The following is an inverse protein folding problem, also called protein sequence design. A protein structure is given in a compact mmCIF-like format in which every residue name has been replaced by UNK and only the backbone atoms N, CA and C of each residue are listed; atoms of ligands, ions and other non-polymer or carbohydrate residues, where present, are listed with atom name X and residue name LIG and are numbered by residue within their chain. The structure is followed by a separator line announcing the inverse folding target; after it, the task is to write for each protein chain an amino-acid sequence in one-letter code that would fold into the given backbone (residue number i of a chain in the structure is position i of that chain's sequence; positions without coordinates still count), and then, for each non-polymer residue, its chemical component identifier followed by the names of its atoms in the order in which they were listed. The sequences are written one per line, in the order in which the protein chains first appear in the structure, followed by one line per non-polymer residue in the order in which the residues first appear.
data_IF_167672565222
#
_entry.id   IF_167672565222
#
_cell.length_a   1.000
_cell.length_b   1.000
_cell.length_c   1.000
_cell.angle_alpha   90.00
_cell.angle_beta   90.00
_cell.angle_gamma   90.00
#
_symmetry.space_group_name_H-M   'P 1'
#
loop_
_entity.id
_entity.type
_entity.pdbx_description
1 polymer ?
#
# COMPACT_ATOMS: atom_id res chain seq x y z
N UNK A 1 -26.87 7.87 -23.82
CA UNK A 1 -25.73 6.97 -24.47
C UNK A 1 -25.28 5.94 -23.24
N UNK A 2 -24.92 4.55 -23.53
CA UNK A 2 -24.64 3.60 -22.41
C UNK A 2 -23.48 4.25 -21.50
N UNK A 3 -23.92 3.73 -20.23
CA UNK A 3 -22.73 4.22 -19.45
C UNK A 3 -21.61 3.07 -19.37
N UNK A 4 -20.39 3.15 -19.44
CA UNK A 4 -18.97 2.43 -19.54
C UNK A 4 -18.43 2.86 -18.15
N UNK A 5 -18.95 1.81 -16.77
CA UNK A 5 -18.10 1.90 -15.40
C UNK A 5 -17.74 1.11 -15.51
N UNK A 6 -16.57 1.00 -14.59
CA UNK A 6 -15.80 -0.16 -13.79
C UNK A 6 -16.33 -0.60 -12.67
N UNK A 7 -17.47 0.14 -12.20
CA UNK A 7 -18.29 -0.43 -10.72
C UNK A 7 -19.02 -1.53 -10.94
N UNK A 8 -18.95 -2.48 -9.55
CA UNK A 8 -19.82 -3.62 -9.80
C UNK A 8 -21.29 -3.68 -9.32
N UNK A 9 -21.75 -4.72 -9.41
CA UNK A 9 -23.07 -4.30 -9.09
C UNK A 9 -23.92 -4.31 -7.88
N UNK A 10 -22.52 -4.15 -6.65
CA UNK A 10 -22.74 -4.20 -5.49
C UNK A 10 -22.72 -3.07 -5.21
N UNK A 11 -21.31 -2.86 -5.78
CA UNK A 11 -20.84 -1.07 -5.53
C UNK A 11 -22.06 -0.30 -6.01
N UNK A 12 -22.98 -0.20 -7.25
CA UNK A 12 -23.81 0.62 -7.53
C UNK A 12 -24.97 0.42 -6.30
N UNK A 13 -25.06 -0.56 -5.92
CA UNK A 13 -26.06 -0.48 -5.21
C UNK A 13 -25.83 0.29 -3.97
N UNK A 14 -24.98 -0.26 -3.03
CA UNK A 14 -24.28 0.91 -2.35
C UNK A 14 -24.16 2.22 -2.08
N UNK A 15 -23.62 3.25 -3.34
CA UNK A 15 -23.58 4.52 -4.13
C UNK A 15 -24.93 4.56 -3.97
N UNK A 16 -25.81 4.21 -4.53
CA UNK A 16 -27.20 4.75 -4.52
C UNK A 16 -28.05 5.54 -3.22
N UNK A 17 -27.43 4.69 -1.91
CA UNK A 17 -27.78 4.51 -0.50
C UNK A 17 -27.19 6.31 -0.37
N UNK A 18 -26.32 6.71 -1.38
CA UNK A 18 -26.19 7.99 -1.05
C UNK A 18 -26.11 9.23 -2.02
N UNK A 19 -26.85 8.51 -2.76
CA UNK A 19 -27.54 9.60 -3.64
C UNK A 19 -26.50 9.21 -5.04
N UNK A 20 -25.58 8.60 -4.84
CA UNK A 20 -25.04 8.64 -6.38
C UNK A 20 -25.26 7.25 -6.91
N UNK A 21 -25.10 7.69 -8.44
CA UNK A 21 -25.53 7.12 -9.69
C UNK A 21 -23.78 6.55 -10.33
N UNK A 22 -23.81 5.38 -11.02
CA UNK A 22 -22.72 5.16 -12.07
C UNK A 22 -22.33 6.31 -12.66
N UNK A 23 -21.34 6.26 -13.34
CA UNK A 23 -20.77 7.07 -14.05
C UNK A 23 -19.50 6.31 -15.16
N UNK A 24 -19.19 6.99 -15.89
CA UNK A 24 -18.10 6.60 -17.14
C UNK A 24 -16.73 6.66 -16.10
N UNK A 25 -16.34 5.62 -16.81
CA UNK A 25 -14.52 4.87 -16.30
C UNK A 25 -13.99 5.99 -17.07
N UNK A 26 -12.61 6.73 -16.07
CA UNK A 26 -11.56 7.72 -16.33
C UNK A 26 -10.89 7.61 -16.13
N UNK A 27 -9.86 7.95 -17.17
CA UNK A 27 -8.46 7.69 -17.14
C UNK A 27 -7.28 8.76 -17.53
N UNK A 28 -6.48 8.44 -16.40
CA UNK A 28 -5.36 9.60 -16.97
C UNK A 28 -3.78 8.73 -17.03
N UNK A 29 -2.82 9.37 -17.64
CA UNK A 29 -1.62 8.32 -18.07
C UNK A 29 -0.77 9.97 -17.81
N UNK A 30 0.69 9.13 -17.62
CA UNK A 30 1.92 10.03 -18.28
C UNK A 30 3.14 9.21 -18.07
N UNK A 31 4.31 9.41 -18.99
CA UNK A 31 4.85 8.36 -19.69
C UNK A 31 6.27 9.27 -19.21
N UNK A 32 7.30 8.32 -18.76
CA UNK A 32 8.69 9.02 -18.70
C UNK A 32 9.56 8.64 -19.08
N UNK A 33 10.42 9.05 -19.61
CA UNK A 33 11.80 7.99 -20.07
C UNK A 33 12.67 7.77 -18.99
N UNK A 34 13.27 6.04 -18.90
CA UNK A 34 13.54 5.83 -18.23
C UNK A 34 15.57 6.20 -18.22
N UNK A 35 15.67 6.90 -19.49
CA UNK A 35 17.20 7.09 -19.59
C UNK A 35 17.34 8.26 -18.91
N UNK A 36 15.76 9.13 -18.92
CA UNK A 36 15.96 10.54 -18.09
C UNK A 36 16.27 9.84 -16.21
N UNK A 37 15.72 8.73 -16.21
CA UNK A 37 15.38 8.37 -14.40
C UNK A 37 17.56 7.81 -14.58
N UNK A 38 17.38 6.88 -15.25
CA UNK A 38 19.02 6.07 -15.11
C UNK A 38 20.20 7.28 -15.09
N UNK A 39 19.95 8.40 -15.54
CA UNK A 39 21.21 9.32 -15.53
C UNK A 39 21.14 9.93 -14.15
N UNK A 40 20.28 10.28 -14.00
CA UNK A 40 19.94 11.01 -12.14
C UNK A 40 20.25 9.44 -11.19
N UNK A 41 19.69 8.57 -11.30
CA UNK A 41 20.04 7.13 -10.36
C UNK A 41 21.15 6.83 -10.68
N UNK A 42 22.13 6.68 -11.74
CA UNK A 42 23.46 6.46 -11.59
C UNK A 42 24.79 7.40 -11.11
N UNK A 43 24.16 8.90 -11.04
CA UNK A 43 24.97 10.00 -10.06
C UNK A 43 24.54 9.92 -8.71
N UNK A 44 23.38 8.90 -8.37
CA UNK A 44 23.00 8.80 -6.88
C UNK A 44 23.46 7.53 -5.97
N UNK A 45 23.82 6.43 -6.90
CA UNK A 45 24.11 5.44 -6.53
C UNK A 45 25.27 5.31 -5.13
N UNK A 46 25.56 6.78 -5.25
CA UNK A 46 26.44 6.66 -3.57
C UNK A 46 26.30 7.05 -2.15
N UNK A 47 24.45 7.16 -2.31
CA UNK A 47 23.81 7.99 -1.27
C UNK A 47 23.89 6.36 -0.23
N UNK A 48 24.16 6.71 0.64
CA UNK A 48 23.99 5.29 1.86
C UNK A 48 22.87 5.44 2.58
N UNK A 49 21.76 4.84 2.41
CA UNK A 49 20.40 5.21 3.47
C UNK A 49 19.06 6.11 3.28
N UNK A 50 18.22 5.09 2.82
CA UNK A 50 16.98 6.48 2.76
C UNK A 50 16.79 7.10 1.42
N UNK A 51 15.68 8.59 1.24
CA UNK A 51 15.07 9.29 0.28
C UNK A 51 16.31 9.11 -0.58
N UNK A 52 16.02 8.76 -1.90
CA UNK A 52 16.89 9.23 -3.08
C UNK A 52 15.76 10.62 -3.83
N UNK A 53 15.47 11.93 -3.17
CA UNK A 53 14.40 12.51 -3.05
C UNK A 53 14.06 13.39 -4.36
N UNK A 54 15.66 13.47 -5.29
CA UNK A 54 15.35 13.44 -6.50
C UNK A 54 14.31 12.40 -7.69
N UNK A 55 14.69 11.12 -7.41
CA UNK A 55 13.74 9.99 -8.10
C UNK A 55 12.03 10.39 -7.30
N UNK A 56 12.25 10.32 -5.63
CA UNK A 56 11.00 10.58 -5.55
C UNK A 56 9.68 11.52 -6.10
N UNK A 57 10.60 12.66 -6.41
CA UNK A 57 10.15 13.76 -7.17
C UNK A 57 9.71 13.35 -8.55
N UNK A 58 10.23 12.75 -9.07
CA UNK A 58 9.68 12.44 -10.58
C UNK A 58 8.63 11.58 -10.54
N UNK A 59 8.87 10.44 -9.78
CA UNK A 59 7.68 9.70 -9.48
C UNK A 59 6.28 10.29 -9.16
N UNK A 60 6.73 11.33 -8.01
CA UNK A 60 5.37 11.95 -7.72
C UNK A 60 5.17 13.25 -8.73
N UNK A 61 5.52 13.59 -9.26
CA UNK A 61 5.14 14.38 -10.32
C UNK A 61 4.35 13.65 -11.49
N UNK A 62 4.79 12.51 -11.75
CA UNK A 62 4.42 11.31 -12.37
C UNK A 62 2.81 11.12 -12.39
N UNK A 63 3.07 10.54 -11.20
CA UNK A 63 1.56 10.29 -10.38
C UNK A 63 0.60 11.13 -10.47
N UNK A 64 1.03 12.88 -10.24
CA UNK A 64 0.40 13.78 -10.34
C UNK A 64 -0.09 14.00 -11.27
N UNK A 65 0.52 14.44 -12.30
CA UNK A 65 0.05 14.24 -13.59
C UNK A 65 -0.70 13.52 -14.55
N UNK A 66 -1.03 12.23 -14.04
CA UNK A 66 -1.51 11.35 -13.97
C UNK A 66 -3.07 11.33 -13.57
N UNK A 67 -2.91 11.84 -12.26
CA UNK A 67 -4.13 12.29 -11.70
C UNK A 67 -4.73 13.30 -12.17
N UNK A 68 -4.26 14.54 -12.68
CA UNK A 68 -4.72 15.77 -13.05
C UNK A 68 -5.51 15.29 -14.17
N UNK A 69 -5.23 14.43 -14.91
CA UNK A 69 -5.66 14.01 -16.19
C UNK A 69 -6.66 13.27 -15.88
N UNK A 70 -6.62 12.50 -15.00
CA UNK A 70 -7.97 11.59 -14.67
C UNK A 70 -9.03 12.34 -14.25
N UNK A 71 -9.09 13.74 -13.47
CA UNK A 71 -9.62 14.62 -13.27
C UNK A 71 -10.18 15.43 -13.90
N UNK A 72 -9.52 15.70 -15.27
CA UNK A 72 -9.59 16.75 -16.61
C UNK A 72 -10.85 15.65 -17.17
N UNK A 73 -10.26 14.22 -17.36
CA UNK A 73 -11.34 13.65 -17.76
C UNK A 73 -12.73 13.52 -17.09
N UNK A 74 -12.81 13.27 -15.99
CA UNK A 74 -14.11 13.15 -15.20
C UNK A 74 -14.76 14.48 -15.05
N UNK A 75 -14.23 15.21 -15.38
CA UNK A 75 -14.87 17.31 -15.51
C UNK A 75 -15.95 17.20 -17.03
N UNK A 76 -15.07 16.46 -17.83
CA UNK A 76 -15.72 16.36 -19.12
C UNK A 76 -16.80 15.62 -19.36
N UNK A 77 -16.83 14.15 -18.69
CA UNK A 77 -18.31 13.53 -17.96
C UNK A 77 -19.05 13.82 -17.11
N UNK A 78 -19.00 15.10 -16.90
CA UNK A 78 -19.48 15.94 -15.80
C UNK A 78 -20.16 15.23 -14.24
N UNK A 79 -19.48 14.42 -14.13
CA UNK A 79 -19.14 13.62 -12.67
C UNK A 79 -19.23 14.62 -11.85
N UNK A 80 -19.63 14.74 -10.61
CA UNK A 80 -19.38 15.23 -9.04
C UNK A 80 -18.08 14.63 -8.31
N UNK A 81 -18.32 12.75 -8.65
CA UNK A 81 -16.87 12.59 -7.96
C UNK A 81 -16.00 11.51 -8.58
N UNK A 82 -14.92 10.84 -8.15
CA UNK A 82 -14.46 9.27 -8.89
C UNK A 82 -14.02 8.50 -7.78
N UNK A 83 -14.78 7.54 -7.61
CA UNK A 83 -14.54 6.37 -7.18
C UNK A 83 -13.41 5.29 -7.53
N UNK A 84 -12.46 4.69 -6.51
CA UNK A 84 -11.97 3.20 -6.94
C UNK A 84 -10.65 3.73 -7.49
N UNK A 85 -10.31 5.49 -7.17
CA UNK A 85 -9.04 5.39 -8.04
C UNK A 85 -7.53 4.92 -7.51
N UNK A 86 -7.26 3.93 -8.51
CA UNK A 86 -6.09 3.61 -8.13
C UNK A 86 -4.90 4.49 -9.54
N UNK A 87 -3.46 4.42 -8.58
CA UNK A 87 -2.56 5.11 -9.07
C UNK A 87 -1.16 3.69 -9.61
N UNK A 88 -1.09 3.61 -10.67
CA UNK A 88 0.15 2.58 -10.75
C UNK A 88 0.90 2.83 -11.51
N UNK A 89 2.29 2.30 -11.52
CA UNK A 89 3.49 2.47 -12.14
C UNK A 89 3.32 0.81 -13.25
N UNK A 90 3.73 1.15 -14.53
CA UNK A 90 3.59 0.32 -15.64
C UNK A 90 5.46 0.57 -16.13
N UNK A 91 6.04 -0.69 -15.78
CA UNK A 91 7.59 -0.64 -16.61
C UNK A 91 7.30 -0.98 -18.30
N UNK A 92 7.26 -0.22 -19.31
CA UNK A 92 8.03 -0.28 -20.46
C UNK A 92 8.96 -0.14 -20.99
N UNK A 93 9.51 -0.82 -21.99
CA UNK A 93 10.92 -0.98 -22.68
C UNK A 93 11.66 0.28 -22.75
N UNK A 94 12.30 0.92 -22.20
CA UNK A 94 12.92 2.12 -21.96
C UNK A 94 11.92 3.70 -21.43
N UNK A 95 10.64 3.11 -20.73
CA UNK A 95 9.64 3.76 -20.07
C UNK A 95 9.05 3.60 -18.83
N UNK A 96 8.55 4.53 -18.31
CA UNK A 96 7.86 4.47 -17.25
C UNK A 96 6.24 4.76 -17.58
N UNK A 97 5.42 4.58 -17.49
CA UNK A 97 4.10 4.77 -17.27
C UNK A 97 3.51 5.08 -16.03
N UNK A 98 3.15 6.31 -15.69
CA UNK A 98 1.59 6.13 -14.09
C UNK A 98 0.46 6.57 -15.29
N UNK A 99 -0.51 5.63 -14.19
CA UNK A 99 -1.76 5.51 -14.64
C UNK A 99 -2.71 5.54 -13.83
N UNK A 100 -3.73 6.24 -13.59
CA UNK A 100 -4.25 6.54 -12.87
C UNK A 100 -5.81 6.44 -13.58
N UNK A 101 -6.56 5.24 -12.74
CA UNK A 101 -8.21 4.85 -13.33
C UNK A 101 -8.95 5.01 -11.96
N UNK A 102 -9.74 5.56 -12.39
CA UNK A 102 -10.98 5.18 -11.42
C UNK A 102 -12.45 5.07 -12.27
N UNK A 103 -13.87 4.88 -11.48
CA UNK A 103 -15.03 5.82 -12.03
C UNK A 103 -15.99 6.65 -11.62
N UNK A 104 -16.64 7.71 -13.00
CA UNK A 104 -17.14 9.03 -12.26
C UNK A 104 -18.37 8.06 -11.60
N UNK A 105 -18.84 8.74 -10.50
CA UNK A 105 -20.67 8.94 -10.09
C UNK A 105 -20.80 10.51 -9.95
N UNK A 106 -22.21 10.63 -10.34
CA UNK A 106 -23.18 11.53 -10.57
C UNK A 106 -24.15 11.43 -9.80
N UNK A 107 -24.67 12.65 -9.18
CA UNK A 107 -25.36 13.26 -8.15
C UNK A 107 -26.99 12.60 -9.25
N UNK A 108 -27.75 11.81 -7.97
CA UNK A 108 -28.94 11.57 -8.52
C UNK A 108 -29.94 12.77 -8.92
N UNK A 109 -30.72 12.56 -10.64
CA UNK A 109 -31.50 13.86 -10.47
C UNK A 109 -30.65 15.00 -10.93
N UNK A 110 -29.41 15.42 -10.94
CA UNK A 110 -28.62 16.17 -10.96
C UNK A 110 -28.28 16.40 -12.89
N UNK A 111 -28.31 17.66 -13.50
CA UNK A 111 -28.09 17.56 -15.26
C UNK A 111 -26.47 18.04 -14.91
N UNK A 112 -25.88 19.26 -14.69
CA UNK A 112 -25.09 19.55 -14.89
C UNK A 112 -23.84 19.48 -13.23
N UNK A 113 -22.88 19.50 -13.03
CA UNK A 113 -21.70 18.64 -11.74
C UNK A 113 -20.90 19.13 -12.15
N UNK A 114 -20.29 19.90 -10.67
CA UNK A 114 -19.02 20.32 -10.45
C UNK A 114 -18.32 19.02 -9.96
N UNK A 115 -16.76 18.45 -10.16
CA UNK A 115 -16.08 17.74 -9.81
C UNK A 115 -15.93 18.33 -8.51
N UNK A 116 -16.33 17.48 -7.03
CA UNK A 116 -15.98 17.61 -5.61
C UNK A 116 -15.56 16.88 -4.86
N UNK A 117 -15.04 15.36 -5.42
CA UNK A 117 -14.29 14.55 -4.59
C UNK A 117 -13.74 13.66 -5.59
N UNK A 118 -12.85 13.04 -5.13
CA UNK A 118 -12.27 11.79 -5.60
C UNK A 118 -11.44 10.97 -4.59
N UNK A 119 -11.98 9.67 -4.80
CA UNK A 119 -11.43 8.36 -3.81
C UNK A 119 -10.74 7.17 -3.95
N UNK A 120 -9.36 7.37 -3.11
CA UNK A 120 -8.86 5.41 -3.54
C UNK A 120 -10.11 4.63 -2.97
N UNK A 121 -11.44 4.85 -2.50
CA UNK A 121 -12.19 3.59 -2.02
C UNK A 121 -13.27 3.68 -2.81
N UNK A 122 -13.34 1.85 -3.41
CA UNK A 122 -14.45 1.85 -4.15
C UNK A 122 -15.73 1.93 -4.01
N UNK A 123 -17.14 1.74 -4.68
CA UNK A 123 -18.22 2.10 -4.09
C UNK A 123 -18.72 1.73 -3.00
N UNK A 124 -18.54 0.62 -2.50
CA UNK A 124 -18.65 -0.46 -0.96
C UNK A 124 -18.00 0.46 -0.02
N UNK A 125 -17.31 0.50 -0.06
CA UNK A 125 -16.16 1.13 0.90
C UNK A 125 -16.38 2.77 1.11
N UNK A 126 -16.36 3.35 -0.19
CA UNK A 126 -17.21 4.72 -0.04
C UNK A 126 -18.39 5.05 0.84
N UNK A 127 -19.59 4.42 0.56
CA UNK A 127 -20.32 4.12 1.17
C UNK A 127 -20.24 4.14 2.60
N UNK A 128 -19.65 2.87 3.17
CA UNK A 128 -19.23 2.98 4.35
C UNK A 128 -18.44 4.32 5.25
N UNK A 129 -17.48 4.70 4.07
CA UNK A 129 -16.68 5.95 4.48
C UNK A 129 -18.01 7.18 5.02
N UNK A 130 -18.87 7.22 3.48
CA UNK A 130 -19.96 8.14 4.24
C UNK A 130 -21.07 8.11 5.07
N UNK A 131 -21.40 6.50 5.42
CA UNK A 131 -22.28 6.09 6.72
C UNK A 131 -21.89 6.46 7.98
N UNK A 132 -20.46 6.21 7.94
CA UNK A 132 -19.32 6.71 9.33
C UNK A 132 -19.41 8.42 9.32
N UNK A 133 -20.12 9.36 8.72
CA UNK A 133 -19.77 10.69 8.65
C UNK A 133 -18.78 10.98 8.23
N UNK A 134 -17.80 10.27 7.46
CA UNK A 134 -17.19 11.43 6.98
C UNK A 134 -17.43 12.07 5.61
N UNK A 135 -16.84 13.23 4.81
CA UNK A 135 -17.50 13.78 3.83
C UNK A 135 -16.09 13.33 3.10
N UNK A 136 -15.83 12.91 1.74
CA UNK A 136 -14.66 12.63 1.22
C UNK A 136 -14.04 13.97 0.37
N UNK A 137 -13.12 14.09 -0.20
CA UNK A 137 -12.70 15.35 -0.45
C UNK A 137 -11.39 15.05 -1.66
N UNK A 138 -10.56 14.05 -1.42
CA UNK A 138 -9.62 13.78 -2.32
C UNK A 138 -9.08 13.07 -2.46
N UNK A 139 -8.96 12.17 -3.43
CA UNK A 139 -7.59 11.12 -3.72
C UNK A 139 -6.46 11.75 -3.44
N UNK A 140 -5.42 11.29 -2.16
CA UNK A 140 -4.37 11.69 -2.17
C UNK A 140 -3.59 10.51 -1.87
N UNK A 141 -1.80 10.85 -1.92
CA UNK A 141 -0.57 9.36 -2.17
C UNK A 141 0.38 10.20 -1.63
N UNK A 142 1.36 9.45 -0.37
CA UNK A 142 2.65 10.04 -0.32
C UNK A 142 3.49 8.66 -0.73
N UNK A 143 4.34 8.89 -1.63
CA UNK A 143 5.43 8.74 -1.81
C UNK A 143 6.84 8.69 -1.17
N UNK A 144 7.68 7.95 -1.53
CA UNK A 144 9.15 7.80 -1.28
C UNK A 144 10.17 6.30 -2.19
N UNK A 145 10.77 7.15 -2.63
CA UNK A 145 11.80 6.56 -3.39
C UNK A 145 13.23 6.42 -2.41
N UNK A 146 13.16 5.26 -2.03
CA UNK A 146 14.81 4.85 -1.35
C UNK A 146 15.50 3.66 -1.64
N UNK A 147 16.85 3.82 -1.32
CA UNK A 147 17.90 3.19 -0.94
C UNK A 147 17.92 2.29 -0.20
N UNK A 148 18.02 0.96 0.05
CA UNK A 148 18.58 -0.34 0.52
C UNK A 148 19.79 -0.36 0.74
N UNK A 149 20.58 -0.01 -0.31
CA UNK A 149 21.94 -0.14 -0.48
C UNK A 149 22.66 -1.21 -0.60
N UNK A 150 21.49 -2.01 -1.51
CA UNK A 150 22.12 -3.97 -2.68
C UNK A 150 22.74 -3.36 -3.94
N UNK A 151 23.99 -3.26 -3.40
CA UNK A 151 24.60 -2.86 -4.32
C UNK A 151 26.38 -2.89 -3.85
N UNK A 152 27.07 -3.52 -3.00
CA UNK A 152 27.90 -3.77 -2.05
C UNK A 152 28.49 -3.28 -0.99
N UNK A 153 27.70 -1.99 -0.81
CA UNK A 153 28.27 -1.40 0.62
C UNK A 153 27.44 -1.45 1.77
N UNK A 154 26.21 -1.36 1.61
CA UNK A 154 25.51 -1.49 2.88
C UNK A 154 25.72 -3.10 3.12
N UNK A 155 24.45 -4.07 2.27
CA UNK A 155 24.84 -5.56 1.90
C UNK A 155 25.92 -6.56 2.23
N UNK A 156 26.92 -5.40 1.56
CA UNK A 156 28.84 -6.13 1.68
C UNK A 156 29.05 -5.67 3.75
N UNK A 157 28.76 -5.02 4.31
CA UNK A 157 28.83 -4.43 5.37
C UNK A 157 27.52 -5.48 6.28
N UNK A 158 26.75 -5.78 6.09
CA UNK A 158 25.80 -6.74 7.08
C UNK A 158 26.96 -8.35 7.22
N UNK A 159 27.63 -8.49 6.44
CA UNK A 159 28.64 -9.79 6.40
C UNK A 159 29.61 -9.65 7.75
N UNK A 160 29.92 -8.79 8.02
CA UNK A 160 30.51 -8.54 9.98
C UNK A 160 29.52 -8.02 10.73
N UNK A 161 28.68 -8.23 10.39
CA UNK A 161 27.82 -7.52 12.11
C UNK A 161 27.12 -8.52 12.20
N UNK A 162 27.33 -7.71 13.96
CA UNK A 162 27.03 -9.00 15.41
C UNK A 162 25.56 -9.03 15.55
N UNK A 163 24.93 -10.70 15.83
CA UNK A 163 24.18 -10.26 15.87
C UNK A 163 23.09 -9.90 16.92
N UNK A 164 21.79 -9.35 16.52
CA UNK A 164 20.71 -8.55 17.03
C UNK A 164 20.59 -7.20 16.12
N UNK A 165 19.66 -6.48 16.95
CA UNK A 165 19.23 -5.46 15.84
C UNK A 165 19.99 -4.23 15.00
N UNK A 166 20.09 -4.28 13.80
CA UNK A 166 20.83 -3.32 13.01
C UNK A 166 20.31 -1.97 12.93
N UNK A 167 20.29 -1.16 14.19
CA UNK A 167 19.84 -0.26 14.42
C UNK A 167 19.84 1.20 13.14
N UNK A 168 21.14 1.14 12.21
CA UNK A 168 20.85 2.42 11.65
C UNK A 168 20.01 1.52 10.16
N UNK A 169 19.84 0.53 10.21
CA UNK A 169 18.53 0.14 9.15
C UNK A 169 17.04 -0.09 9.32
N UNK A 170 17.14 -0.33 10.62
CA UNK A 170 15.59 0.19 11.19
C UNK A 170 15.38 1.99 11.32
N UNK A 171 16.23 2.57 11.54
CA UNK A 171 16.04 3.65 11.85
C UNK A 171 15.72 4.34 10.59
N UNK A 172 16.63 3.96 8.89
CA UNK A 172 16.30 4.10 7.46
C UNK A 172 15.29 3.93 7.08
N UNK A 173 14.46 2.61 7.77
CA UNK A 173 13.06 2.13 7.29
C UNK A 173 12.33 2.36 7.84
N UNK A 174 11.60 3.05 9.04
CA UNK A 174 11.07 3.53 9.96
C UNK A 174 11.11 5.18 9.16
N UNK A 175 12.37 6.28 9.27
CA UNK A 175 12.14 7.28 8.89
C UNK A 175 11.54 7.28 7.63
N UNK A 176 11.57 5.90 6.59
CA UNK A 176 10.84 6.42 4.81
C UNK A 176 9.92 6.01 5.18
N UNK A 177 9.12 5.32 6.68
CA UNK A 177 7.33 4.89 6.33
C UNK A 177 6.84 6.13 6.94
N UNK A 178 7.58 6.78 8.25
CA UNK A 178 7.00 8.16 8.50
C UNK A 178 7.10 9.23 7.42
N UNK A 179 8.23 9.38 7.04
CA UNK A 179 7.81 9.91 5.98
C UNK A 179 7.05 10.30 4.91
N UNK A 180 6.28 8.79 4.27
CA UNK A 180 5.55 8.55 3.53
C UNK A 180 4.45 9.20 3.58
N UNK A 181 3.89 8.37 5.09
CA UNK A 181 2.68 9.05 5.67
C UNK A 181 2.54 10.18 6.01
N UNK A 182 3.88 11.63 6.47
CA UNK A 182 3.79 12.78 6.58
C UNK A 182 3.37 13.36 5.25
N UNK A 183 3.62 12.74 3.77
CA UNK A 183 3.68 13.23 2.84
C UNK A 183 2.03 13.18 2.52
N UNK A 184 1.37 12.07 2.90
CA UNK A 184 -0.17 12.33 2.12
C UNK A 184 -0.72 12.82 3.37
N UNK A 185 -0.56 13.26 4.84
CA UNK A 185 -1.31 13.98 5.53
C UNK A 185 -1.27 15.41 5.06
N UNK A 186 0.33 15.61 4.45
CA UNK A 186 0.62 16.80 3.71
C UNK A 186 -0.41 17.22 2.44
N UNK A 187 -0.59 16.22 1.45
CA UNK A 187 -1.86 16.77 0.48
C UNK A 187 -2.95 16.22 1.43
N UNK A 188 -3.37 15.86 1.97
CA UNK A 188 -4.95 16.28 3.13
C UNK A 188 -5.52 17.26 3.56
N UNK A 189 -4.04 18.15 4.18
CA UNK A 189 -3.97 19.40 4.44
C UNK A 189 -4.29 20.56 3.33
N UNK A 190 -3.73 20.55 2.28
CA UNK A 190 -3.86 21.17 1.32
C UNK A 190 -5.33 21.72 0.59
N UNK A 191 -5.92 20.38 0.95
CA UNK A 191 -7.47 19.89 0.39
C UNK A 191 -8.69 20.16 1.64
N UNK A 192 -7.98 21.04 2.62
CA UNK A 192 -8.74 20.97 3.94
C UNK A 192 -9.20 19.49 4.66
N UNK A 193 -8.80 18.78 4.64
CA UNK A 193 -9.24 17.38 5.29
C UNK A 193 -8.42 17.06 6.54
N UNK A 194 -9.34 16.56 7.30
CA UNK A 194 -8.87 16.51 8.64
C UNK A 194 -8.56 14.81 9.26
N UNK A 195 -9.04 13.66 7.97
CA UNK A 195 -8.53 12.81 7.96
C UNK A 195 -7.83 12.43 6.64
N UNK A 196 -7.10 11.13 6.58
CA UNK A 196 -7.15 10.10 5.52
C UNK A 196 -7.14 8.45 5.75
N UNK A 197 -8.13 8.30 4.85
CA UNK A 197 -8.76 6.90 5.35
C UNK A 197 -8.79 5.88 4.42
N UNK A 198 -8.51 4.55 4.86
CA UNK A 198 -8.56 3.54 3.44
C UNK A 198 -7.26 3.59 3.04
N UNK A 199 -5.91 4.18 4.01
CA UNK A 199 -4.59 3.84 3.47
C UNK A 199 -4.72 2.60 3.40
N UNK A 200 -4.12 2.21 1.95
CA UNK A 200 -3.50 1.31 1.21
C UNK A 200 -1.71 1.65 1.26
N UNK A 201 -0.97 0.67 1.90
CA UNK A 201 1.02 1.12 2.13
C UNK A 201 0.94 -0.28 0.95
N UNK A 202 1.96 -0.10 -0.18
CA UNK A 202 2.70 -0.92 -0.99
C UNK A 202 4.49 -0.20 -1.57
N UNK A 203 4.76 -1.20 -1.66
CA UNK A 203 6.42 -0.88 -1.77
C UNK A 203 6.81 -1.68 -3.29
N UNK A 204 7.22 -1.00 -4.22
CA UNK A 204 7.33 -1.38 -5.44
C UNK A 204 8.78 -1.52 -5.54
N UNK A 205 9.60 -2.12 -6.71
CA UNK A 205 11.05 -2.10 -7.46
C UNK A 205 10.90 -1.09 -8.22
N UNK A 206 11.42 0.19 -8.20
CA UNK A 206 11.96 1.35 -9.47
C UNK A 206 13.32 1.36 -9.57
N UNK A 207 13.37 1.08 -10.50
CA UNK A 207 15.15 1.41 -10.99
C UNK A 207 16.38 1.26 -10.31
N UNK A 208 15.83 0.30 -9.31
CA UNK A 208 17.33 -0.76 -8.48
C UNK A 208 16.87 0.62 -7.38
N UNK A 209 16.17 1.07 -6.90
CA UNK A 209 15.60 1.41 -5.55
C UNK A 209 13.91 0.50 -5.39
N UNK A 210 13.95 1.42 -4.39
CA UNK A 210 12.36 1.10 -3.60
C UNK A 210 11.41 2.01 -3.73
N UNK A 211 9.82 2.33 -4.20
CA UNK A 211 9.29 3.05 -3.92
C UNK A 211 8.57 2.47 -2.86
N UNK A 212 8.22 3.10 -1.65
CA UNK A 212 7.23 3.13 -0.76
C UNK A 212 5.91 3.85 -0.96
N UNK A 213 4.76 3.75 -1.49
CA UNK A 213 3.53 4.42 -1.99
C UNK A 213 2.51 4.12 -0.90
N UNK A 214 1.92 5.28 -0.05
CA UNK A 214 1.19 5.13 0.46
C UNK A 214 -0.43 6.14 -0.20
N UNK A 215 -1.54 5.38 -0.31
CA UNK A 215 -2.80 6.02 -1.28
C UNK A 215 -3.69 5.71 -0.06
N UNK A 216 -4.52 6.97 -0.24
CA UNK A 216 -6.09 6.60 0.66
C UNK A 216 -6.97 8.37 0.27
N UNK A 217 -7.74 8.37 1.02
CA UNK A 217 -8.60 9.22 0.82
C UNK A 217 -8.88 10.51 1.69
N UNK A 218 -8.37 11.39 1.39
CA UNK A 218 -8.64 12.50 2.21
C UNK A 218 -10.05 12.75 2.65
N UNK A 219 -10.22 13.16 3.54
CA UNK A 219 -11.92 13.08 3.98
C UNK A 219 -11.79 14.34 5.53
N UNK A 220 -13.45 14.90 5.41
CA UNK A 220 -13.85 15.56 6.90
C UNK A 220 -14.71 15.49 7.15
N UNK A 221 -14.50 15.05 8.64
CA UNK A 221 -15.41 14.73 9.58
C UNK A 221 -15.43 15.90 10.56
N UNK A 222 -16.89 16.55 11.14
CA UNK A 222 -17.08 17.41 11.54
C UNK A 222 -16.72 17.26 13.31
N UNK A 223 -17.29 15.83 13.97
CA UNK A 223 -16.92 15.54 15.31
C UNK A 223 -14.83 15.81 15.32
N UNK A 224 -14.25 15.64 14.71
CA UNK A 224 -13.05 15.42 14.53
C UNK A 224 -12.71 17.02 15.00
N UNK A 225 -11.82 17.11 16.18
CA UNK A 225 -11.30 18.30 16.91
C UNK A 225 -10.76 19.41 15.26
N UNK A 226 -10.36 20.42 15.48
CA UNK A 226 -10.00 21.41 14.72
C UNK A 226 -8.53 21.32 14.51
N UNK A 227 -7.69 20.67 15.54
CA UNK A 227 -6.47 20.60 15.00
C UNK A 227 -6.34 19.64 14.29
N UNK A 228 -6.91 18.27 13.76
CA UNK A 228 -6.99 17.33 13.20
C UNK A 228 -7.02 18.27 11.65
N UNK A 229 -7.36 19.30 11.41
CA UNK A 229 -6.85 20.13 10.18
C UNK A 229 -5.29 20.49 9.97
N UNK A 230 -5.04 20.66 11.23
CA UNK A 230 -3.26 20.84 10.46
C UNK A 230 -2.89 19.35 10.68
N UNK A 231 -3.16 18.20 11.61
CA UNK A 231 -2.30 17.38 11.74
C UNK A 231 -3.65 15.65 11.14
N UNK A 232 -3.83 15.63 9.76
CA UNK A 232 -4.68 14.54 9.67
C UNK A 232 -4.83 13.30 10.70
N UNK A 233 -6.19 12.90 10.69
CA UNK A 233 -6.21 11.74 11.27
C UNK A 233 -5.52 10.50 10.48
N UNK A 234 -4.96 9.21 10.09
CA UNK A 234 -4.99 8.59 9.52
C UNK A 234 -5.05 7.04 9.95
N UNK A 235 -5.76 6.05 8.74
CA UNK A 235 -6.07 4.82 9.33
C UNK A 235 -5.74 4.02 8.07
N UNK A 236 -5.15 2.69 8.25
CA UNK A 236 -4.96 1.59 7.44
C UNK A 236 -6.24 0.25 7.42
N UNK A 237 -6.97 0.68 8.61
CA UNK A 237 -8.47 0.11 8.63
C UNK A 237 -9.01 0.11 6.82
N UNK A 238 -9.58 -0.99 6.79
CA UNK A 238 -11.18 -1.03 5.69
C UNK A 238 -11.81 -0.26 6.11
N UNK A 239 -12.80 0.62 5.41
CA UNK A 239 -14.03 1.73 5.46
C UNK A 239 -14.75 0.54 6.01
N UNK A 240 -14.87 -0.34 6.51
CA UNK A 240 -15.95 -1.23 6.36
C UNK A 240 -15.22 -2.12 7.99
N UNK A 241 -14.36 -2.00 8.81
CA UNK A 241 -13.94 -2.16 9.58
C UNK A 241 -14.00 -0.60 10.15
N UNK A 242 -13.42 0.62 9.96
CA UNK A 242 -13.68 1.67 10.77
C UNK A 242 -15.06 2.11 10.74
N UNK A 243 -16.24 1.76 10.03
CA UNK A 243 -17.28 1.50 10.17
C UNK A 243 -17.92 1.31 11.89
N UNK A 244 -17.30 0.12 11.65
CA UNK A 244 -17.69 -0.74 13.06
C UNK A 244 -17.26 0.01 14.61
N UNK A 245 -15.88 0.44 13.97
CA UNK A 245 -14.96 1.40 15.26
C UNK A 245 -16.09 2.60 15.59
N UNK A 246 -16.24 3.19 14.52
CA UNK A 246 -17.15 4.42 14.74
C UNK A 246 -18.84 4.19 15.66
N UNK A 247 -19.38 3.15 14.57
CA UNK A 247 -20.86 2.75 15.42
C UNK A 247 -20.50 2.44 16.91
N UNK A 248 -19.44 2.02 16.96
CA UNK A 248 -19.35 1.56 18.63
C UNK A 248 -18.37 2.89 19.49
N UNK A 249 -18.37 4.24 18.77
CA UNK A 249 -18.10 5.47 19.79
C UNK A 249 -16.37 5.46 19.66
N UNK A 250 -15.81 4.84 18.77
CA UNK A 250 -14.42 4.73 18.38
C UNK A 250 -13.81 5.32 17.00
N UNK A 251 -12.96 5.99 17.14
CA UNK A 251 -12.43 7.20 15.81
C UNK A 251 -10.95 6.64 15.92
N UNK A 252 -10.70 5.96 14.09
CA UNK A 252 -9.45 6.31 14.18
C UNK A 252 -8.70 7.53 14.83
N UNK A 253 -7.26 7.91 14.78
CA UNK A 253 -6.46 9.11 15.41
C UNK A 253 -4.89 8.87 14.75
N UNK A 254 -4.35 7.92 14.34
CA UNK A 254 -3.51 7.58 13.30
C UNK A 254 -2.98 6.04 13.05
N UNK A 255 -2.31 6.24 12.17
CA UNK A 255 -1.65 4.81 11.23
C UNK A 255 -0.54 5.02 12.06
N UNK A 256 -0.32 3.73 12.88
CA UNK A 256 1.27 3.68 13.48
C UNK A 256 1.97 2.23 13.15
N UNK A 257 3.10 2.28 13.30
CA UNK A 257 3.79 1.62 12.06
C UNK A 257 5.20 1.72 13.04
N UNK A 258 5.97 0.21 12.63
CA UNK A 258 6.88 0.01 13.71
C UNK A 258 7.96 -1.12 12.93
N UNK A 259 9.34 -0.91 12.83
CA UNK A 259 10.35 -1.39 12.09
C UNK A 259 11.60 -1.67 12.79
N UNK A 260 12.06 -2.95 12.57
CA UNK A 260 13.16 -3.37 12.69
C UNK A 260 13.95 -4.30 12.71
N UNK A 261 15.02 -4.27 11.97
CA UNK A 261 15.68 -5.21 11.35
C UNK A 261 16.54 -5.78 12.22
N UNK A 262 16.99 -7.11 11.92
CA UNK A 262 17.79 -8.02 12.73
C UNK A 262 18.37 -8.77 11.70
N UNK A 263 20.15 -9.13 12.10
CA UNK A 263 21.26 -9.72 11.87
C UNK A 263 21.18 -11.12 12.69
N UNK A 264 21.33 -12.29 12.04
CA UNK A 264 22.11 -13.14 12.80
C UNK A 264 23.71 -13.43 12.71
N UNK A 265 23.99 -12.58 12.34
CA UNK A 265 25.38 -12.59 12.26
C UNK A 265 26.16 -13.61 11.28
N UNK A 266 28.14 -13.23 11.15
CA UNK A 266 28.82 -14.30 11.14
C UNK A 266 29.02 -15.60 11.65
N UNK A 267 27.73 -16.65 11.95
CA UNK A 267 28.57 -17.73 12.97
C UNK A 267 28.81 -18.60 11.85
N UNK A 268 30.16 -18.79 11.30
CA UNK A 268 30.82 -19.92 11.00
C UNK A 268 29.99 -20.31 9.46
N UNK A 269 30.01 -19.38 8.36
CA UNK A 269 29.70 -19.84 7.29
C UNK A 269 28.44 -20.64 7.53
N UNK A 270 27.43 -19.62 6.52
CA UNK A 270 26.04 -19.55 5.94
C UNK A 270 25.64 -21.02 5.35
N UNK A 271 26.77 -21.89 5.10
CA UNK A 271 26.91 -23.28 4.23
C UNK A 271 27.17 -24.24 5.38
N UNK A 272 27.78 -24.32 6.76
CA UNK A 272 27.31 -24.71 7.79
C UNK A 272 25.71 -24.90 8.37
N UNK A 273 25.54 -23.86 9.05
CA UNK A 273 24.31 -23.44 9.17
C UNK A 273 23.41 -24.34 8.82
N UNK A 274 23.17 -24.01 7.05
CA UNK A 274 22.04 -24.73 6.63
C UNK A 274 22.97 -26.42 6.25
N UNK A 275 23.71 -26.63 6.43
CA UNK A 275 24.34 -28.12 6.78
C UNK A 275 23.60 -28.74 7.88
N UNK A 276 23.26 -28.06 8.97
CA UNK A 276 22.72 -28.73 10.00
C UNK A 276 21.16 -29.14 10.19
N UNK A 277 20.63 -28.55 8.68
CA UNK A 277 19.02 -28.53 8.95
C UNK A 277 18.30 -30.20 8.34
N UNK A 278 18.33 -30.68 8.50
CA UNK A 278 18.02 -31.74 8.86
C UNK A 278 16.71 -32.84 9.73
N UNK A 279 16.92 -31.51 10.96
CA UNK A 279 16.10 -31.72 12.40
C UNK A 279 15.46 -31.12 12.89
N UNK A 280 14.97 -29.84 12.20
CA UNK A 280 14.14 -28.99 13.52
C UNK A 280 13.56 -27.69 13.25
N UNK A 281 13.15 -26.95 14.45
CA UNK A 281 13.15 -25.34 14.71
C UNK A 281 14.34 -24.86 14.37
N UNK A 282 14.62 -24.13 14.46
CA UNK A 282 15.80 -22.99 14.17
C UNK A 282 15.64 -22.09 15.32
N UNK A 283 15.94 -22.95 16.30
CA UNK A 283 15.76 -21.61 17.58
C UNK A 283 16.48 -20.27 17.95
N UNK A 284 17.27 -20.32 16.72
CA UNK A 284 17.98 -18.74 16.39
C UNK A 284 17.55 -17.48 15.74
N UNK A 285 16.58 -18.10 14.47
CA UNK A 285 15.83 -17.16 14.22
C UNK A 285 14.43 -17.25 14.48
N UNK A 286 13.86 -18.07 15.25
CA UNK A 286 12.82 -18.06 16.11
C UNK A 286 13.01 -16.78 16.92
N UNK A 287 14.35 -16.75 17.72
CA UNK A 287 14.87 -15.78 18.49
C UNK A 287 14.79 -14.94 18.47
N UNK A 288 15.25 -14.17 16.87
CA UNK A 288 15.73 -13.24 16.61
C UNK A 288 14.58 -12.93 15.78
N UNK A 289 13.43 -13.18 15.24
CA UNK A 289 11.91 -12.70 14.80
C UNK A 289 11.25 -12.29 16.59
N UNK A 290 11.22 -12.99 17.09
CA UNK A 290 10.98 -12.61 18.78
C UNK A 290 11.27 -10.97 18.74
N UNK A 291 12.75 -11.11 19.13
CA UNK A 291 13.35 -9.84 19.46
C UNK A 291 13.48 -8.51 18.49
N UNK A 292 12.87 -8.90 17.21
CA UNK A 292 12.43 -7.70 15.86
C UNK A 292 11.22 -7.88 16.50
N UNK A 293 10.20 -8.42 16.53
CA UNK A 293 8.97 -8.13 16.92
C UNK A 293 8.63 -7.71 18.42
N UNK A 294 9.27 -7.53 19.29
CA UNK A 294 9.32 -6.87 20.07
C UNK A 294 9.89 -5.24 20.36
N UNK A 295 11.07 -5.55 19.78
CA UNK A 295 11.52 -3.79 19.27
C UNK A 295 9.96 -3.36 18.39
N UNK A 296 9.76 -3.84 16.87
CA UNK A 296 9.11 -2.94 16.45
C UNK A 296 7.25 -2.69 17.05
N UNK A 297 7.10 -3.54 18.06
CA UNK A 297 5.92 -3.30 19.12
C UNK A 297 6.15 -2.08 19.98
N UNK A 298 6.96 -1.64 20.18
CA UNK A 298 7.78 -1.04 21.26
C UNK A 298 7.37 0.57 20.60
N UNK A 299 7.97 0.58 19.02
CA UNK A 299 8.23 2.06 18.16
C UNK A 299 6.19 2.30 17.82
N UNK A 300 5.48 0.80 17.50
CA UNK A 300 3.81 1.50 17.53
C UNK A 300 3.52 1.91 18.70
N UNK A 301 3.97 1.27 20.37
CA UNK A 301 3.20 1.94 21.59
C UNK A 301 3.44 3.23 21.80
N UNK A 302 4.87 3.83 21.07
CA UNK A 302 5.34 5.06 21.39
C UNK A 302 4.35 5.98 20.74
N UNK A 303 4.36 5.56 19.40
CA UNK A 303 3.41 6.57 18.61
C UNK A 303 1.87 6.43 19.03
N UNK A 304 1.23 5.65 19.50
CA UNK A 304 0.07 5.14 20.15
C UNK A 304 0.03 6.13 21.38
N UNK A 305 1.43 6.02 22.28
CA UNK A 305 1.12 7.10 23.53
C UNK A 305 1.49 8.81 22.63
N UNK A 306 2.29 9.21 21.54
CA UNK A 306 2.22 10.09 21.03
C UNK A 306 1.16 10.72 20.40
N UNK A 307 0.67 10.01 20.11
CA UNK A 307 -1.30 10.49 19.78
C UNK A 307 -2.58 10.56 20.75
N UNK A 308 -1.93 9.72 21.92
CA UNK A 308 -3.34 9.68 22.98
C UNK A 308 -4.28 8.68 22.73
N UNK A 309 -3.98 8.09 22.08
CA UNK A 309 -4.83 6.51 21.91
C UNK A 309 -5.28 5.91 22.95
N UNK A 310 -5.98 4.82 22.94
CA UNK A 310 -6.78 4.34 23.88
C UNK A 310 -5.98 2.73 23.49
N UNK A 311 -6.16 2.39 22.47
CA UNK A 311 -6.02 0.87 21.91
C UNK A 311 -5.59 1.00 20.72
N UNK A 312 -4.58 0.07 20.14
CA UNK A 312 -4.44 -0.10 18.49
C UNK A 312 -4.96 -1.30 18.17
N UNK A 313 -5.91 -1.40 16.92
CA UNK A 313 -6.22 -2.22 16.18
C UNK A 313 -6.26 -2.29 14.73
N UNK A 314 -6.73 -3.91 14.53
CA UNK A 314 -5.88 -4.51 12.81
C UNK A 314 -4.34 -4.80 12.68
N UNK A 315 -3.46 -4.60 13.34
CA UNK A 315 -1.73 -4.84 13.83
C UNK A 315 -2.00 -6.27 12.59
N UNK A 316 -1.15 -5.61 11.41
CA UNK A 316 -0.49 -6.95 10.77
C UNK A 316 1.06 -6.82 10.83
N UNK A 317 1.41 -7.75 10.88
CA UNK A 317 3.14 -8.37 11.19
C UNK A 317 3.42 -8.93 9.44
N UNK A 318 4.24 -8.39 9.20
CA UNK A 318 5.18 -9.06 8.11
C UNK A 318 6.95 -9.16 7.78
N UNK A 319 7.47 -10.01 7.55
CA UNK A 319 8.63 -10.53 8.03
C UNK A 319 9.22 -10.79 6.61
N UNK A 320 10.27 -9.59 6.25
CA UNK A 320 11.24 -9.65 5.20
C UNK A 320 12.73 -10.27 5.29
N UNK A 321 12.98 -10.88 4.70
CA UNK A 321 14.23 -11.78 4.30
C UNK A 321 14.73 -10.83 3.45
N UNK A 322 15.81 -10.38 3.97
CA UNK A 322 16.88 -9.08 2.93
C UNK A 322 17.74 -9.33 2.59
N UNK A 323 18.26 -10.72 2.97
CA UNK A 323 19.23 -11.84 2.67
C UNK A 323 20.79 -11.84 3.67
N UNK A 324 21.27 -12.25 3.05
CA UNK A 324 22.57 -12.33 4.31
C UNK A 324 22.28 -12.76 5.40
N UNK A 325 21.41 -13.38 6.27
CA UNK A 325 21.24 -13.49 6.98
C UNK A 325 20.33 -12.79 7.96
N UNK A 326 19.88 -11.51 7.49
CA UNK A 326 19.04 -10.53 7.81
C UNK A 326 17.52 -10.50 7.63
N UNK A 327 17.14 -9.79 8.74
CA UNK A 327 15.50 -10.04 8.31
C UNK A 327 15.18 -8.17 8.63
N UNK A 328 13.83 -8.14 8.15
CA UNK A 328 13.05 -6.76 8.96
C UNK A 328 11.61 -7.94 9.39
N UNK A 329 11.50 -7.17 10.18
CA UNK A 329 9.81 -7.00 10.63
C UNK A 329 9.62 -5.87 10.81
N UNK A 330 8.21 -6.19 10.17
CA UNK A 330 6.92 -4.56 9.85
C UNK A 330 6.46 -4.92 10.82
N UNK A 331 5.55 -4.26 11.29
CA UNK A 331 4.15 -3.92 12.39
C UNK A 331 3.64 -2.46 11.58
N UNK A 332 1.92 -3.09 11.09
CA UNK A 332 1.68 -1.64 10.69
C UNK A 332 -0.07 -2.01 11.23
N UNK A 333 -0.83 -0.88 12.12
CA UNK A 333 -2.16 -0.89 12.48
C UNK A 333 -2.29 0.58 12.44
N UNK A 334 -3.55 0.36 12.99
CA UNK A 334 -4.54 2.06 13.49
C UNK A 334 -4.86 1.96 14.82
N UNK A 335 -3.81 3.26 15.04
CA UNK A 335 -4.58 3.45 16.54
C UNK A 335 -5.74 4.18 16.89
N UNK A 336 -6.67 4.41 17.64
CA UNK A 336 -7.86 4.45 18.03
C UNK A 336 -8.28 5.01 18.88
N UNK A 337 -8.82 5.67 19.28
CA UNK A 337 -9.54 6.90 20.47
C UNK A 337 -11.20 6.62 20.43
N UNK A 338 -11.06 6.49 21.65
CA UNK A 338 -12.90 6.32 22.07
C UNK A 338 -13.46 7.86 21.86
N UNK A 339 -14.66 8.00 20.94
CA UNK A 339 -15.41 9.55 20.86
C UNK A 339 -16.83 9.02 21.55
N UNK A 340 -17.37 9.04 22.42
CA UNK A 340 -18.53 8.07 22.67
C UNK A 340 -20.05 9.03 21.84
N UNK A 341 -19.78 10.09 21.22
CA UNK A 341 -20.40 11.33 20.45
C UNK A 341 -20.50 11.05 18.67
N UNK A 342 -19.85 10.04 18.60
CA UNK A 342 -19.15 9.66 17.25
C UNK A 342 -20.43 8.76 17.12
N UNK A 343 -20.71 8.45 15.62
CA UNK A 343 -21.85 7.22 15.68
C UNK A 343 -22.24 7.19 13.72
N UNK A 344 -22.24 6.12 13.46
CA UNK A 344 -22.66 5.76 11.82
C UNK A 344 -23.76 6.30 11.63
N UNK A 345 -24.27 6.93 10.32
CA UNK A 345 -26.01 7.08 10.33
C UNK A 345 -26.85 5.92 10.15
N UNK A 346 -26.13 4.80 9.43
CA UNK A 346 -26.91 3.98 9.68
C UNK A 346 -26.46 3.07 10.77
N UNK A 347 -27.62 2.30 11.65
CA UNK A 347 -26.86 1.37 12.63
C UNK A 347 -27.01 -0.16 12.11
N UNK A 348 -26.84 -0.58 11.33
CA UNK A 348 -26.50 -1.88 10.70
C UNK A 348 -25.32 -1.92 9.21
N UNK A 349 -24.58 -2.31 9.28
CA UNK A 349 -23.89 -2.15 7.64
C UNK A 349 -24.63 -3.22 6.66
N UNK A 350 -24.97 -2.60 5.53
CA UNK A 350 -25.60 -3.19 4.40
C UNK A 350 -24.93 -4.50 3.90
N UNK A 351 -25.48 -5.78 3.74
CA UNK A 351 -24.65 -6.69 3.57
C UNK A 351 -24.11 -6.82 2.14
N UNK A 352 -24.05 -5.90 1.45
CA UNK A 352 -23.88 -5.73 -0.34
C UNK A 352 -22.53 -4.80 0.37
N UNK A 353 -22.00 -3.98 1.05
CA UNK A 353 -21.16 -3.14 1.69
C UNK A 353 -19.69 -4.73 1.71
N UNK A 354 -19.95 -5.52 2.11
CA UNK A 354 -19.16 -6.88 2.31
C UNK A 354 -18.97 -7.71 1.55
N UNK A 355 -20.28 -7.75 0.68
CA UNK A 355 -20.25 -8.71 -0.02
C UNK A 355 -18.56 -8.80 -1.58
N UNK A 356 -17.92 -9.92 -1.58
CA UNK A 356 -17.15 -9.43 -2.08
C UNK A 356 -17.52 -9.94 -3.81
N UNK A 357 -17.31 -9.41 -4.92
CA UNK A 357 -17.27 -9.57 -6.50
C UNK A 357 -16.24 -10.33 -6.85
N UNK A 358 -16.97 -11.66 -7.84
CA UNK A 358 -16.05 -12.94 -8.37
C UNK A 358 -15.76 -12.56 -9.61
N UNK A 359 -14.30 -12.66 -9.73
CA UNK A 359 -14.24 -12.87 -11.31
C UNK A 359 -14.55 -14.02 -12.06
N UNK A 360 -15.42 -13.41 -13.16
CA UNK A 360 -15.78 -14.21 -14.18
C UNK A 360 -14.69 -14.73 -15.15
N UNK A 361 -13.67 -13.86 -15.47
CA UNK A 361 -12.67 -14.20 -16.97
C UNK A 361 -11.45 -14.19 -16.27
N UNK A 362 -10.84 -15.17 -16.06
CA UNK A 362 -9.35 -15.59 -15.91
C UNK A 362 -8.72 -16.05 -16.61
N UNK A 363 -7.83 -15.36 -17.08
CA UNK A 363 -7.17 -15.55 -18.41
C UNK A 363 -5.52 -16.13 -17.67
N UNK A 364 -5.43 -17.63 -17.43
CA UNK A 364 -4.76 -18.59 -17.04
C UNK A 364 -3.24 -18.58 -18.27
N UNK A 365 -3.47 -18.37 -19.20
CA UNK A 365 -2.89 -18.58 -20.36
C UNK A 365 -1.48 -17.62 -20.68
N UNK A 366 -1.38 -16.58 -20.17
CA UNK A 366 -0.46 -15.52 -19.93
C UNK A 366 0.21 -15.49 -18.88
N UNK A 367 1.46 -16.23 -18.92
CA UNK A 367 2.37 -16.78 -17.58
C UNK A 367 3.17 -15.06 -17.35
N UNK A 368 2.60 -14.00 -18.47
CA UNK A 368 2.54 -12.57 -17.25
C UNK A 368 1.78 -12.20 -16.72
N UNK A 369 2.14 -11.69 -15.27
CA UNK A 369 1.19 -11.10 -14.73
C UNK A 369 0.17 -10.00 -15.24
N UNK A 370 -0.93 -10.27 -15.83
CA UNK A 370 -1.78 -9.58 -16.31
C UNK A 370 -2.38 -9.15 -14.73
N UNK A 371 -2.04 -7.83 -14.46
CA UNK A 371 -2.96 -6.73 -13.64
C UNK A 371 -4.21 -6.40 -13.90
N UNK A 372 -4.92 -6.87 -13.17
CA UNK A 372 -6.28 -6.37 -13.60
C UNK A 372 -6.30 -4.65 -13.78
N UNK A 373 -6.48 -4.16 -14.68
CA UNK A 373 -6.01 -2.40 -14.34
C UNK A 373 -7.07 -1.76 -13.49
N UNK A 374 -8.88 -2.51 -13.70
CA UNK A 374 -9.28 -1.92 -12.89
C UNK A 374 -9.85 -2.22 -11.58
N UNK A 375 -8.83 -3.82 -11.03
CA UNK A 375 -9.35 -3.79 -9.89
C UNK A 375 -8.00 -3.22 -8.63
N UNK A 376 -8.34 -2.42 -7.34
CA UNK A 376 -7.49 -2.32 -6.57
C UNK A 376 -7.09 -3.15 -5.67
N UNK A 377 -6.91 -4.03 -5.94
CA UNK A 377 -6.26 -5.04 -4.78
C UNK A 377 -6.32 -6.96 -6.10
N UNK A 378 -4.95 -6.91 -6.71
CA UNK A 378 -4.46 -8.20 -7.14
C UNK A 378 -2.97 -8.16 -6.45
N UNK A 379 -3.14 -8.39 -5.39
CA UNK A 379 -1.78 -9.34 -4.93
C UNK A 379 -1.42 -10.75 -4.96
N UNK A 380 -1.48 -10.94 -6.15
CA UNK A 380 -1.29 -12.48 -6.60
C UNK A 380 -0.31 -12.61 -7.54
N UNK A 381 0.83 -12.09 -6.90
CA UNK A 381 2.28 -12.45 -7.78
C UNK A 381 3.09 -13.56 -6.81
N UNK A 382 2.66 -14.24 -6.54
CA UNK A 382 3.22 -15.86 -5.56
C UNK A 382 3.33 -17.19 -5.66
N UNK A 383 2.38 -17.69 -6.92
CA UNK A 383 2.15 -18.81 -7.48
C UNK A 383 2.77 -19.69 -8.34
N UNK A 384 3.16 -19.10 -9.62
CA UNK A 384 4.05 -19.33 -10.39
C UNK A 384 5.19 -19.45 -10.34
N UNK A 385 6.17 -19.21 -9.56
CA UNK A 385 7.65 -19.89 -9.27
C UNK A 385 7.82 -20.74 -9.12
N UNK A 386 6.71 -21.42 -8.19
CA UNK A 386 6.83 -22.53 -7.31
C UNK A 386 6.84 -24.06 -8.27
N UNK A 387 6.03 -23.60 -9.48
CA UNK A 387 5.26 -24.54 -10.21
C UNK A 387 6.72 -24.55 -11.40
N UNK A 388 7.02 -23.96 -11.91
CA UNK A 388 7.92 -23.68 -13.09
C UNK A 388 9.57 -23.99 -12.11
N UNK A 389 9.79 -24.38 -10.97
CA UNK A 389 10.93 -24.75 -10.70
C UNK A 389 11.13 -26.22 -10.50
N UNK A 390 9.79 -26.85 -9.57
CA UNK A 390 9.32 -27.94 -9.54
C UNK A 390 9.45 -28.83 -10.85
N UNK A 391 8.63 -28.86 -11.88
CA UNK A 391 8.70 -29.10 -13.04
C UNK A 391 10.35 -28.94 -13.66
N UNK A 392 10.97 -28.19 -13.92
CA UNK A 392 12.56 -28.18 -13.71
C UNK A 392 13.13 -29.16 -13.65
N UNK A 393 12.90 -29.48 -12.11
CA UNK A 393 13.70 -30.01 -10.79
C UNK A 393 13.70 -31.71 -11.38
N UNK A 394 12.16 -31.55 -11.95
CA UNK A 394 11.44 -33.15 -12.02
C UNK A 394 11.94 -33.69 -13.37
N UNK A 395 12.19 -32.93 -14.41
CA UNK A 395 12.32 -33.01 -15.80
C UNK A 395 14.13 -33.40 -15.84
N UNK A 396 15.05 -32.53 -15.00
CA UNK A 396 16.37 -33.36 -14.22
C UNK A 396 16.20 -34.79 -14.30
N UNK A 397 15.94 -34.78 -12.79
CA UNK A 397 15.83 -36.20 -12.21
C UNK A 397 15.32 -37.36 -13.00
N UNK A 398 14.19 -36.74 -14.19
CA UNK A 398 14.22 -37.72 -14.89
C UNK A 398 15.12 -38.25 -16.16
N UNK A 399 16.05 -37.09 -16.85
CA UNK A 399 16.68 -36.89 -17.67
C UNK A 399 18.24 -37.73 -16.74
N UNK A 400 18.56 -37.35 -15.60
CA UNK A 400 19.22 -38.14 -14.62
C UNK A 400 18.83 -39.32 -15.06
N UNK A 401 17.86 -40.30 -13.96
CA UNK A 401 17.47 -41.89 -14.62
C UNK A 401 17.27 -42.38 -15.84
N UNK A 402 17.11 -41.44 -16.97
CA UNK A 402 17.10 -41.89 -18.38
C UNK A 402 18.90 -42.13 -19.13
N UNK A 403 19.58 -41.52 -18.14
CA UNK A 403 21.24 -41.51 -18.83
C UNK A 403 21.46 -42.92 -17.62
N UNK A 404 21.36 -43.01 -16.35
CA UNK A 404 21.27 -44.08 -15.88
C UNK A 404 21.14 -45.66 -16.37
N UNK A 405 19.98 -45.78 -17.09
CA UNK A 405 19.13 -46.70 -17.69
C UNK A 405 19.50 -47.19 -18.81
N UNK A 406 20.07 -46.25 -19.56
CA UNK A 406 20.49 -46.44 -20.87
C UNK A 406 22.36 -46.41 -20.98
N UNK A 407 23.11 -46.74 -19.88
CA UNK A 407 24.34 -47.38 -20.14
C UNK A 407 24.57 -48.90 -19.06
#
# INVERSE_FOLDING_TARGET
MAIITGLSGNEIFCLRQKNLTPGDLVIGNSVISLGVIGSIASGLKTLFGGEVSQITRIIHEGRQRAYTRLLAEAKRHGGIGITGVSNELVLHSGNVEFLAIGSCVHQEGAKTEHLEFSTSSDGQALYCQMDAGFTPKQFVFGNVAYSIGVGGGLLGGLRSLKRGEVKEYSRVFNETRHLALQRIKTEARQVEANAVLGINTSILPFAGLQEMVMIGTASEHPALPKSFYQNPITSDLTNEEMWNLVNQGYMPVQLVLGVSVYSLGFVGGVTSFFKSFVRGEIRELTTLIYEAREEALKYIAEDARRCHADEVVGIKTYVYNLGGGTIEFLAIGTAVKKMPEVKTQSETLLPQAIIRDRDTFINTADGSTVAALNQANNLSGSIALFASFAFFAIYLIFLFFRFILHR
#
